data_IF_144537239427
#
_entry.id   IF_144537239427
#
_cell.length_a   1.000
_cell.length_b   1.000
_cell.length_c   1.000
_cell.angle_alpha   90.00
_cell.angle_beta   90.00
_cell.angle_gamma   90.00
#
_symmetry.space_group_name_H-M   'P 1'
#
loop_
_entity.id
_entity.type
_entity.pdbx_description
1 polymer ?
#
# COMPACT_ATOMS: atom_id res chain seq x y z
N UNK A 1 -16.22 -54.57 9.57
CA UNK A 1 -15.81 -55.58 9.86
C UNK A 1 -14.03 -54.75 10.71
N UNK A 2 -13.52 -55.13 11.67
CA UNK A 2 -12.29 -54.95 13.04
C UNK A 2 -12.03 -53.80 13.09
N UNK A 3 -12.23 -52.71 14.11
CA UNK A 3 -12.14 -53.01 15.44
C UNK A 3 -11.03 -53.62 15.79
N UNK A 4 -9.75 -52.54 16.28
CA UNK A 4 -9.14 -53.02 17.90
C UNK A 4 -8.46 -52.37 18.06
N UNK A 5 -7.81 -51.48 19.18
CA UNK A 5 -8.12 -51.61 20.84
C UNK A 5 -7.04 -50.09 21.20
N UNK A 6 -7.70 -49.71 22.36
CA UNK A 6 -6.84 -49.13 23.58
C UNK A 6 -6.89 -50.60 24.62
N UNK A 7 -6.14 -49.95 25.85
CA UNK A 7 -6.64 -49.17 26.78
C UNK A 7 -5.01 -48.63 27.87
N UNK A 8 -5.62 -47.32 28.89
CA UNK A 8 -5.45 -47.53 29.76
C UNK A 8 -4.14 -46.95 30.95
N UNK A 9 -4.49 -45.72 31.29
CA UNK A 9 -4.31 -45.59 32.53
C UNK A 9 -2.76 -45.90 33.34
N UNK A 10 -2.52 -45.11 34.00
CA UNK A 10 -2.47 -44.98 35.65
C UNK A 10 -2.14 -43.81 36.26
N UNK A 11 -3.00 -43.09 37.62
CA UNK A 11 -2.63 -41.91 38.64
C UNK A 11 -1.53 -42.46 39.37
N UNK A 12 -0.90 -41.16 40.06
CA UNK A 12 -0.82 -41.20 41.69
C UNK A 12 -0.09 -40.21 42.00
N UNK A 13 -0.80 -39.14 43.01
CA UNK A 13 -0.48 -38.89 44.11
C UNK A 13 0.85 -37.23 44.41
N UNK A 14 0.96 -36.44 45.07
CA UNK A 14 0.97 -35.71 46.42
C UNK A 14 2.42 -35.59 46.62
N UNK A 15 2.61 -34.16 46.64
CA UNK A 15 3.29 -33.45 48.39
C UNK A 15 3.40 -31.72 47.81
N UNK A 16 2.36 -30.97 48.70
CA UNK A 16 2.54 -30.00 49.89
C UNK A 16 3.73 -29.67 50.22
N UNK A 17 3.23 -28.31 50.86
CA UNK A 17 4.26 -27.41 51.50
C UNK A 17 5.38 -26.07 51.21
N UNK A 18 5.38 -24.97 52.00
CA UNK A 18 5.87 -24.02 51.28
C UNK A 18 7.04 -22.80 52.06
N UNK A 19 6.55 -22.12 52.46
CA UNK A 19 8.22 -20.84 52.05
C UNK A 19 9.33 -20.04 52.79
N UNK A 20 10.06 -19.24 52.56
CA UNK A 20 10.11 -18.88 53.67
C UNK A 20 10.33 -17.33 53.78
N UNK A 21 10.41 -16.85 55.01
CA UNK A 21 10.07 -15.27 55.15
C UNK A 21 11.26 -14.53 55.18
N UNK A 22 11.51 -13.95 55.24
CA UNK A 22 11.47 -12.48 55.65
C UNK A 22 12.88 -11.88 55.83
N UNK A 23 13.66 -10.37 56.76
CA UNK A 23 12.85 -8.85 56.57
C UNK A 23 13.80 -7.96 56.30
N UNK A 24 13.61 -6.82 55.91
CA UNK A 24 14.40 -5.47 56.02
C UNK A 24 16.03 -5.05 56.18
N UNK A 25 16.08 -3.66 56.01
CA UNK A 25 15.13 -2.39 56.82
C UNK A 25 15.15 -1.07 56.01
N UNK A 26 14.39 -0.13 57.17
CA UNK A 26 14.48 1.39 56.76
C UNK A 26 14.97 2.13 56.91
N UNK A 27 15.03 3.41 56.22
CA UNK A 27 15.78 4.72 56.52
C UNK A 27 15.11 6.04 56.00
N UNK A 28 14.02 6.86 56.38
CA UNK A 28 13.88 8.00 57.17
C UNK A 28 14.10 9.16 56.05
N UNK A 29 12.46 9.66 55.75
CA UNK A 29 13.08 11.34 55.53
C UNK A 29 13.26 12.25 56.95
N UNK A 30 13.57 13.60 56.65
CA UNK A 30 12.64 14.37 57.34
C UNK A 30 12.31 15.80 56.71
N UNK A 31 11.32 16.17 57.23
CA UNK A 31 10.34 17.49 56.60
C UNK A 31 10.79 18.54 58.11
N UNK A 32 10.88 19.58 57.99
CA UNK A 32 10.89 20.70 58.14
C UNK A 32 10.55 22.49 57.27
N UNK A 33 9.92 23.02 58.15
CA UNK A 33 9.47 24.47 57.84
C UNK A 33 9.15 25.18 59.36
N UNK A 34 8.89 26.61 59.32
CA UNK A 34 9.19 27.62 58.35
C UNK A 34 9.31 29.12 59.54
N UNK A 35 9.82 30.15 58.62
CA UNK A 35 10.36 31.52 60.51
C UNK A 35 10.82 32.91 59.43
N UNK A 36 10.12 34.00 58.94
CA UNK A 36 10.49 35.26 58.86
C UNK A 36 11.66 35.91 59.45
N UNK A 37 12.01 37.27 59.32
CA UNK A 37 11.61 37.80 58.11
C UNK A 37 12.74 39.22 57.48
N UNK A 38 12.76 39.84 56.39
CA UNK A 38 13.43 41.37 56.00
C UNK A 38 14.92 41.86 56.59
N UNK A 39 14.87 42.98 56.42
CA UNK A 39 14.36 43.62 54.68
C UNK A 39 15.10 43.90 53.27
N UNK A 40 14.72 44.22 52.14
CA UNK A 40 13.91 45.12 51.67
C UNK A 40 15.59 46.33 50.91
N UNK A 41 15.99 46.18 50.01
CA UNK A 41 15.87 47.79 49.20
C UNK A 41 15.66 47.91 47.58
N UNK A 42 15.23 48.69 47.05
CA UNK A 42 15.13 48.42 45.45
C UNK A 42 16.17 49.53 44.58
N UNK A 43 15.55 49.87 43.20
CA UNK A 43 16.69 49.71 42.46
C UNK A 43 16.79 51.12 41.88
N UNK A 44 17.77 51.46 41.22
CA UNK A 44 18.05 52.57 40.14
C UNK A 44 18.75 51.88 38.86
N UNK A 45 18.42 52.21 37.64
CA UNK A 45 18.33 53.49 37.19
C UNK A 45 19.21 54.22 35.83
N UNK A 46 18.92 53.63 34.72
CA UNK A 46 18.94 53.75 33.41
C UNK A 46 20.37 55.00 33.33
N UNK A 47 20.82 54.91 31.50
CA UNK A 47 22.03 56.01 30.82
C UNK A 47 22.92 56.31 30.86
N UNK A 48 23.66 55.66 29.75
CA UNK A 48 24.31 56.31 28.80
C UNK A 48 24.77 55.92 28.11
N UNK A 49 25.12 56.30 27.00
CA UNK A 49 26.20 56.65 25.27
C UNK A 49 26.39 57.82 25.69
N UNK A 50 27.79 58.33 24.94
CA UNK A 50 28.47 57.82 23.93
C UNK A 50 29.85 57.00 23.70
N UNK A 51 30.32 56.67 22.59
CA UNK A 51 31.16 57.14 21.28
C UNK A 51 31.61 55.63 20.18
N UNK A 52 31.31 56.72 19.16
CA UNK A 52 31.93 55.78 17.69
C UNK A 52 33.39 55.73 18.06
N UNK A 53 33.49 54.61 17.55
CA UNK A 53 34.72 54.17 17.06
C UNK A 53 34.78 52.70 15.73
N UNK A 54 35.27 53.17 14.79
CA UNK A 54 35.03 52.22 13.44
C UNK A 54 36.50 50.93 13.58
N UNK A 55 35.85 49.75 13.56
CA UNK A 55 37.02 48.76 12.97
C UNK A 55 35.65 47.81 12.24
N UNK A 56 36.78 46.65 11.02
CA UNK A 56 35.86 46.48 10.32
C UNK A 56 35.84 45.07 10.58
N UNK A 57 34.79 43.90 10.10
CA UNK A 57 34.96 42.41 9.73
C UNK A 57 34.12 41.97 11.06
N UNK A 58 33.20 41.96 10.30
CA UNK A 58 32.13 40.96 10.73
C UNK A 58 30.88 40.76 9.87
N UNK A 59 30.72 40.24 8.40
CA UNK A 59 29.50 40.06 7.92
C UNK A 59 28.79 39.41 9.00
N UNK A 60 27.28 39.66 8.85
CA UNK A 60 26.55 38.70 9.55
C UNK A 60 26.12 37.55 7.97
N UNK A 61 25.98 36.36 8.70
CA UNK A 61 25.94 35.46 7.76
C UNK A 61 23.92 35.64 6.83
N UNK A 62 24.83 35.67 5.37
CA UNK A 62 23.11 36.20 4.73
C UNK A 62 22.08 34.87 5.02
N UNK A 63 20.74 34.95 5.09
CA UNK A 63 20.02 34.21 5.02
C UNK A 63 20.58 32.90 4.18
N UNK A 64 20.90 33.35 3.08
CA UNK A 64 21.69 32.36 2.01
C UNK A 64 22.49 31.29 2.31
N UNK A 65 23.84 31.65 3.40
CA UNK A 65 24.85 31.08 3.98
C UNK A 65 24.35 30.17 5.47
N UNK A 66 23.17 30.78 5.85
CA UNK A 66 22.50 29.78 7.09
C UNK A 66 21.11 28.76 6.62
N UNK A 67 20.94 28.73 5.44
CA UNK A 67 20.06 27.87 4.41
C UNK A 67 20.94 27.51 4.13
N UNK A 68 22.06 27.27 3.36
CA UNK A 68 23.20 26.67 2.60
C UNK A 68 23.77 25.53 3.87
N UNK A 69 23.99 25.78 5.34
CA UNK A 69 24.74 25.09 6.25
C UNK A 69 23.15 24.43 6.62
N UNK A 70 22.37 24.67 6.88
CA UNK A 70 20.68 24.04 7.23
C UNK A 70 20.71 22.92 5.68
N UNK A 71 20.99 22.99 4.80
CA UNK A 71 20.42 21.97 3.68
C UNK A 71 21.67 20.81 3.77
N UNK A 72 22.99 21.45 4.37
CA UNK A 72 24.20 20.51 4.29
C UNK A 72 24.08 19.47 5.34
N UNK A 73 23.47 20.36 6.77
CA UNK A 73 23.25 19.62 7.70
C UNK A 73 22.27 18.18 7.80
N UNK A 74 20.96 18.55 7.16
CA UNK A 74 20.16 17.87 6.57
C UNK A 74 20.83 16.70 5.92
N UNK A 75 21.15 17.33 4.46
CA UNK A 75 21.77 16.20 3.59
C UNK A 75 22.70 15.10 4.42
N UNK A 76 23.61 15.57 5.52
CA UNK A 76 24.31 14.88 6.23
C UNK A 76 23.71 13.59 7.22
N UNK A 77 22.17 14.17 8.16
CA UNK A 77 21.18 13.99 8.29
C UNK A 77 20.22 12.75 8.10
N UNK A 78 20.55 12.65 6.48
CA UNK A 78 19.18 11.53 5.87
C UNK A 78 19.49 10.30 6.39
N UNK A 79 18.80 9.57 6.74
CA UNK A 79 19.20 7.90 6.67
C UNK A 79 19.98 7.40 6.02
N UNK A 80 21.24 7.46 6.31
CA UNK A 80 21.98 6.57 4.96
C UNK A 80 21.53 5.40 4.53
N UNK A 81 20.68 4.42 4.10
CA UNK A 81 20.11 3.33 4.09
C UNK A 81 19.43 3.59 2.23
N UNK A 82 18.73 4.49 1.87
CA UNK A 82 18.39 4.80 1.07
C UNK A 82 19.65 5.08 -0.07
N UNK A 83 20.59 6.11 0.06
CA UNK A 83 21.58 6.30 -0.83
C UNK A 83 22.20 5.26 -1.48
N UNK A 84 22.74 4.19 0.41
CA UNK A 84 23.75 3.09 -0.80
C UNK A 84 22.79 1.98 -0.82
N UNK A 85 21.72 1.75 -0.68
CA UNK A 85 20.65 0.97 -1.42
C UNK A 85 20.34 1.59 -3.11
N UNK A 86 20.34 2.63 -3.24
CA UNK A 86 20.24 3.44 -4.79
C UNK A 86 21.40 3.40 -5.43
N UNK A 87 22.23 3.55 -4.71
CA UNK A 87 23.58 3.49 -5.42
C UNK A 87 24.06 1.85 -6.09
N UNK A 88 24.10 0.85 -4.68
CA UNK A 88 23.87 -0.58 -5.42
C UNK A 88 23.27 -0.86 -6.54
N UNK A 89 22.10 -0.59 -6.58
CA UNK A 89 20.74 -1.24 -7.72
C UNK A 89 21.38 -0.33 -8.89
N UNK A 90 21.95 1.29 -8.57
CA UNK A 90 22.14 1.59 -10.05
C UNK A 90 23.45 0.84 -10.75
N UNK A 91 24.52 0.40 -9.86
CA UNK A 91 25.90 -0.31 -10.24
C UNK A 91 25.01 -1.27 -10.99
N UNK A 92 24.23 -2.22 -10.80
CA UNK A 92 23.41 -3.53 -11.02
C UNK A 92 23.06 -3.23 -12.64
N UNK A 93 22.26 -2.16 -12.48
CA UNK A 93 21.20 -1.58 -13.68
C UNK A 93 22.60 -1.00 -15.17
N UNK A 94 23.33 -0.32 -14.63
CA UNK A 94 24.57 -0.16 -15.63
C UNK A 94 24.90 -1.19 -16.25
N UNK A 95 25.89 -2.35 -14.82
CA UNK A 95 26.34 -3.43 -15.36
C UNK A 95 25.56 -4.47 -16.13
N UNK A 96 24.06 -4.52 -15.98
CA UNK A 96 23.19 -5.21 -16.30
C UNK A 96 22.98 -4.81 -18.24
N UNK A 97 22.38 -3.98 -18.25
CA UNK A 97 22.41 -3.16 -19.46
C UNK A 97 23.26 -2.73 -20.63
N UNK A 98 24.41 -2.71 -19.50
CA UNK A 98 25.67 -2.13 -20.59
C UNK A 98 26.19 -3.77 -21.17
N UNK A 99 26.01 -5.04 -20.52
CA UNK A 99 26.21 -6.57 -20.42
C UNK A 99 25.03 -6.71 -21.86
N UNK A 100 23.55 -6.38 -21.64
CA UNK A 100 23.02 -6.65 -22.59
C UNK A 100 23.05 -6.19 -23.83
N UNK A 101 23.74 -5.13 -23.78
CA UNK A 101 24.18 -3.88 -24.92
C UNK A 101 24.84 -4.41 -25.89
N UNK A 102 26.32 -5.06 -25.41
CA UNK A 102 27.42 -6.06 -26.23
C UNK A 102 27.17 -7.22 -26.06
N UNK A 103 26.25 -8.08 -25.33
CA UNK A 103 26.02 -9.13 -25.38
C UNK A 103 24.99 -9.71 -26.28
N UNK A 104 23.65 -9.36 -26.64
CA UNK A 104 22.45 -9.24 -27.01
C UNK A 104 22.46 -9.06 -28.28
N UNK A 105 22.96 -9.69 -29.56
CA UNK A 105 22.66 -9.73 -30.90
C UNK A 105 21.17 -9.83 -30.93
N UNK A 106 20.77 -8.63 -31.97
CA UNK A 106 19.57 -9.36 -32.83
C UNK A 106 19.35 -10.30 -33.80
N UNK A 107 18.22 -11.43 -33.66
CA UNK A 107 18.38 -12.05 -35.14
C UNK A 107 17.84 -11.40 -35.97
N UNK A 108 18.32 -11.64 -37.16
CA UNK A 108 17.27 -10.65 -38.60
C UNK A 108 16.26 -11.78 -39.23
N UNK A 109 16.42 -12.69 -38.34
CA UNK A 109 15.85 -13.89 -39.25
C UNK A 109 14.65 -14.67 -38.38
N UNK A 110 13.54 -13.78 -38.39
CA UNK A 110 12.04 -13.92 -37.85
C UNK A 110 11.03 -13.01 -38.28
N UNK A 111 10.80 -12.98 -39.65
CA UNK A 111 10.25 -11.64 -40.43
C UNK A 111 8.90 -13.40 -41.32
N UNK A 112 8.28 -13.62 -39.97
CA UNK A 112 7.09 -14.34 -40.52
C UNK A 112 5.65 -13.75 -40.57
N UNK A 113 6.07 -12.80 -41.76
CA UNK A 113 5.05 -12.17 -42.27
C UNK A 113 5.66 -10.96 -42.09
N UNK A 114 5.94 -9.83 -43.08
CA UNK A 114 6.17 -8.31 -42.80
C UNK A 114 4.88 -7.51 -42.16
N UNK A 115 5.58 -7.36 -40.70
CA UNK A 115 4.59 -6.13 -40.11
C UNK A 115 5.46 -4.70 -41.35
N UNK A 116 4.40 -4.65 -42.64
CA UNK A 116 4.27 -3.52 -43.21
C UNK A 116 4.35 -1.97 -42.60
N UNK A 117 4.30 -2.07 -41.41
CA UNK A 117 4.83 -0.91 -40.68
C UNK A 117 5.65 -0.20 -41.49
N UNK A 118 5.62 0.66 -42.46
CA UNK A 118 6.24 1.67 -43.27
C UNK A 118 6.81 2.69 -42.34
N UNK A 119 6.68 3.06 -41.35
CA UNK A 119 7.10 3.95 -40.22
C UNK A 119 6.26 4.28 -39.12
N UNK A 120 6.83 5.26 -38.45
CA UNK A 120 6.18 5.26 -36.82
C UNK A 120 4.74 5.86 -36.90
N UNK A 121 4.38 6.51 -37.85
CA UNK A 121 3.13 7.06 -38.17
C UNK A 121 2.15 6.54 -38.61
N UNK A 122 2.25 5.00 -39.01
CA UNK A 122 1.85 3.98 -39.60
C UNK A 122 1.35 2.81 -38.14
N UNK A 123 2.36 2.58 -37.48
CA UNK A 123 2.34 2.21 -36.32
C UNK A 123 1.15 2.94 -35.37
N UNK A 124 1.12 4.33 -35.12
CA UNK A 124 0.01 5.04 -34.64
C UNK A 124 -1.07 4.78 -35.28
N UNK A 125 -1.11 4.85 -36.55
CA UNK A 125 -2.65 4.69 -37.24
C UNK A 125 -3.11 3.50 -36.77
N UNK A 126 -2.37 2.55 -36.90
CA UNK A 126 -2.76 0.60 -35.99
C UNK A 126 -3.15 1.01 -35.28
N UNK A 127 -2.34 1.15 -34.05
CA UNK A 127 -2.95 1.57 -32.69
C UNK A 127 -4.43 2.01 -32.63
N UNK A 128 -4.39 3.28 -33.54
CA UNK A 128 -5.58 3.86 -33.27
C UNK A 128 -6.97 2.81 -33.97
N UNK A 129 -6.78 2.00 -35.24
CA UNK A 129 -7.49 1.36 -35.70
C UNK A 129 -7.71 0.21 -34.72
N UNK A 130 -6.95 0.09 -33.74
CA UNK A 130 -7.56 -1.50 -32.75
C UNK A 130 -8.31 -0.84 -32.06
N UNK A 131 -8.12 0.17 -31.23
CA UNK A 131 -8.83 1.21 -30.27
C UNK A 131 -9.89 1.31 -30.86
N UNK A 132 -10.43 1.30 -32.03
CA UNK A 132 -11.61 1.79 -32.82
C UNK A 132 -12.71 -0.03 -32.46
N UNK A 133 -11.68 -1.38 -32.52
CA UNK A 133 -12.58 -2.17 -32.67
C UNK A 133 -13.42 -2.55 -31.75
N UNK A 134 -14.66 -2.57 -31.53
CA UNK A 134 -15.66 -2.55 -30.98
C UNK A 134 -15.56 -3.84 -29.59
N UNK A 135 -15.19 -4.95 -30.09
CA UNK A 135 -14.41 -5.77 -28.70
C UNK A 135 -13.31 -5.22 -28.02
N UNK A 136 -12.12 -4.90 -28.44
CA UNK A 136 -11.23 -3.89 -27.94
C UNK A 136 -11.43 -2.68 -26.95
N UNK A 137 -12.38 -1.88 -26.94
CA UNK A 137 -13.12 -0.68 -26.79
C UNK A 137 -13.93 -1.50 -25.55
N UNK A 138 -14.55 -1.87 -26.00
CA UNK A 138 -15.68 -2.52 -24.82
C UNK A 138 -14.64 -3.65 -23.72
N UNK A 139 -13.76 -3.98 -24.02
CA UNK A 139 -12.33 -4.72 -22.92
C UNK A 139 -11.75 -4.32 -22.05
N UNK A 140 -11.04 -2.75 -22.96
CA UNK A 140 -10.87 -2.06 -22.61
C UNK A 140 -11.48 -0.79 -21.28
N UNK A 141 -12.72 -0.80 -21.41
CA UNK A 141 -13.44 0.00 -20.50
C UNK A 141 -13.64 -0.96 -18.92
N UNK A 142 -13.83 -2.05 -19.66
CA UNK A 142 -14.00 -3.13 -18.68
C UNK A 142 -13.43 -3.35 -17.76
N UNK A 143 -11.82 -3.57 -17.99
CA UNK A 143 -10.63 -4.03 -17.12
C UNK A 143 -10.15 -2.33 -16.80
N UNK A 144 -10.34 -1.32 -17.33
CA UNK A 144 -10.76 0.03 -16.51
C UNK A 144 -11.58 0.20 -15.72
N UNK A 145 -12.23 -0.41 -15.43
CA UNK A 145 -13.66 0.21 -14.00
C UNK A 145 -13.74 -1.40 -13.21
N UNK A 146 -13.17 -2.41 -13.23
CA UNK A 146 -13.29 -3.91 -12.91
C UNK A 146 -12.37 -3.99 -11.79
N UNK A 147 -11.74 -2.95 -11.49
CA UNK A 147 -10.69 -3.34 -10.04
C UNK A 147 -11.30 -1.68 -8.97
N UNK A 148 -12.01 -1.27 -9.58
CA UNK A 148 -12.47 -0.48 -8.55
C UNK A 148 -13.05 -0.64 -7.06
N UNK A 149 -13.46 -1.49 -7.02
CA UNK A 149 -14.06 -2.47 -6.03
C UNK A 149 -12.86 -2.91 -4.97
N UNK A 150 -11.81 -2.76 -5.79
CA UNK A 150 -10.71 -3.35 -4.64
C UNK A 150 -9.56 -2.12 -4.39
N UNK A 151 -9.83 -1.14 -4.68
CA UNK A 151 -8.99 0.20 -4.06
C UNK A 151 -8.90 0.65 -2.49
N UNK A 152 -9.83 1.01 -2.22
CA UNK A 152 -9.50 0.84 -0.52
C UNK A 152 -8.76 -0.22 -0.01
N UNK A 153 -8.76 -1.57 -0.18
CA UNK A 153 -8.50 -3.12 0.42
C UNK A 153 -7.10 -2.94 -0.16
N UNK A 154 -6.51 -2.52 -1.38
CA UNK A 154 -5.34 -2.29 -2.14
C UNK A 154 -4.42 -0.94 -1.41
N UNK A 155 -5.11 -0.50 -1.95
CA UNK A 155 -4.01 1.02 -1.68
C UNK A 155 -4.38 1.53 0.02
N UNK A 156 -5.09 1.49 0.86
CA UNK A 156 -5.26 2.01 1.95
C UNK A 156 -4.84 1.42 3.16
N UNK A 157 -5.57 0.06 3.25
CA UNK A 157 -5.54 -1.39 4.45
C UNK A 157 -3.74 -1.18 4.39
N UNK A 158 -2.59 -1.18 4.05
CA UNK A 158 -1.31 -1.34 4.73
C UNK A 158 -1.12 -0.15 5.36
N UNK A 159 -1.81 1.57 5.02
CA UNK A 159 -1.10 2.09 5.90
C UNK A 159 -2.31 2.66 6.86
N UNK A 160 -3.37 1.83 6.68
CA UNK A 160 -4.35 2.55 8.05
C UNK A 160 -3.93 1.39 9.36
N UNK A 161 -3.29 -0.06 8.87
CA UNK A 161 -2.59 -1.04 9.69
C UNK A 161 -1.08 0.03 10.35
N UNK A 162 -0.73 1.07 9.90
CA UNK A 162 0.78 1.79 10.25
C UNK A 162 0.00 2.24 10.99
N UNK A 163 -1.23 3.36 11.09
CA UNK A 163 -1.38 4.16 11.52
C UNK A 163 -1.94 3.57 12.96
N UNK A 164 -2.77 2.59 12.87
CA UNK A 164 -3.01 1.39 14.14
C UNK A 164 -2.18 1.06 14.89
N UNK A 165 -0.86 1.03 14.72
CA UNK A 165 0.49 1.10 15.45
C UNK A 165 1.07 -0.06 15.21
N UNK A 166 1.02 -1.10 13.63
CA UNK A 166 1.76 -1.88 13.08
C UNK A 166 2.87 -1.39 13.56
N UNK A 167 4.46 -1.61 13.13
CA UNK A 167 5.49 -0.77 12.99
C UNK A 167 6.09 -1.44 11.44
N UNK A 168 6.12 -0.45 10.71
CA UNK A 168 6.39 -0.69 9.10
C UNK A 168 6.90 -1.82 8.97
N UNK A 169 8.18 -1.79 9.51
CA UNK A 169 9.49 -2.73 9.74
C UNK A 169 8.85 -4.04 9.24
N UNK A 170 7.70 -4.09 10.19
CA UNK A 170 7.49 -5.84 10.72
C UNK A 170 6.13 -6.30 9.31
N UNK A 171 5.68 -4.90 8.79
CA UNK A 171 4.71 -5.66 7.61
C UNK A 171 5.73 -5.48 6.55
N UNK A 172 7.22 -4.79 6.37
CA UNK A 172 7.76 -4.95 5.97
C UNK A 172 8.14 -6.37 5.27
N UNK A 173 8.71 -6.69 6.34
CA UNK A 173 9.35 -8.41 6.76
C UNK A 173 8.12 -9.48 6.55
N UNK A 174 6.80 -9.15 6.30
CA UNK A 174 5.88 -9.92 6.00
C UNK A 174 6.19 -10.23 4.28
N UNK A 175 6.54 -9.51 3.31
CA UNK A 175 6.68 -9.54 2.21
C UNK A 175 8.08 -10.70 1.62
N UNK A 176 9.18 -10.81 2.93
CA UNK A 176 9.94 -12.08 2.46
C UNK A 176 8.96 -13.26 2.27
N UNK A 177 8.36 -13.78 3.39
CA UNK A 177 7.61 -15.09 3.25
C UNK A 177 6.55 -15.14 1.55
N UNK A 178 6.06 -13.72 1.32
CA UNK A 178 5.18 -13.29 0.11
C UNK A 178 5.54 -13.71 -0.91
N UNK A 179 6.89 -13.16 -1.26
CA UNK A 179 8.00 -13.51 -2.53
C UNK A 179 7.99 -15.03 -3.36
N UNK A 180 8.21 -16.22 -2.42
CA UNK A 180 8.14 -17.09 -2.92
C UNK A 180 6.72 -17.74 -3.58
N UNK A 181 5.70 -17.13 -2.56
CA UNK A 181 4.48 -17.70 -3.13
C UNK A 181 3.98 -16.35 -4.28
N UNK A 182 4.57 -15.51 -4.93
CA UNK A 182 4.11 -14.37 -5.48
C UNK A 182 4.93 -15.38 -6.92
N UNK A 183 6.34 -16.13 -7.09
CA UNK A 183 6.67 -16.76 -8.29
C UNK A 183 5.94 -17.72 -8.19
N UNK A 184 5.80 -18.91 -6.92
CA UNK A 184 5.06 -20.19 -7.39
C UNK A 184 3.70 -19.75 -7.87
N UNK A 185 2.77 -19.31 -7.28
CA UNK A 185 1.35 -18.84 -7.72
C UNK A 185 0.99 -18.69 -8.98
N UNK A 186 2.08 -17.79 -10.49
CA UNK A 186 1.70 -17.43 -11.70
C UNK A 186 1.65 -18.99 -12.25
N UNK A 187 2.87 -19.32 -11.65
CA UNK A 187 3.44 -21.47 -12.20
C UNK A 187 2.09 -21.97 -12.17
N UNK A 188 1.30 -22.25 -11.22
CA UNK A 188 0.54 -22.78 -10.93
C UNK A 188 -0.41 -22.61 -11.28
N UNK A 189 -1.29 -21.43 -11.23
CA UNK A 189 -2.54 -20.83 -11.27
C UNK A 189 -2.50 -20.86 -13.41
N UNK A 190 -1.40 -20.75 -13.97
CA UNK A 190 -0.87 -20.51 -15.57
C UNK A 190 -1.24 -21.59 -16.12
N UNK A 191 -1.35 -23.43 -15.30
CA UNK A 191 -1.96 -24.04 -16.21
C UNK A 191 -3.71 -24.24 -16.09
N UNK A 192 -4.48 -23.42 -15.37
CA UNK A 192 -5.71 -23.07 -15.22
C UNK A 192 -6.13 -21.82 -15.95
N UNK A 193 -5.39 -20.89 -16.51
CA UNK A 193 -5.71 -19.93 -17.08
C UNK A 193 -5.35 -19.89 -18.62
N UNK A 194 -4.48 -21.01 -19.17
CA UNK A 194 -3.69 -21.64 -20.77
C UNK A 194 -4.85 -22.15 -20.96
N UNK A 195 -6.41 -22.28 -20.44
CA UNK A 195 -7.61 -22.95 -21.15
C UNK A 195 -8.25 -21.82 -22.01
N UNK A 196 -9.61 -22.43 -22.35
CA UNK A 196 -9.81 -21.60 -23.83
C UNK A 196 -10.48 -20.46 -23.23
N UNK A 197 -10.99 -20.67 -21.98
CA UNK A 197 -12.09 -19.62 -21.43
C UNK A 197 -11.24 -18.96 -19.96
N UNK A 198 -10.22 -17.82 -20.01
CA UNK A 198 -9.58 -17.46 -19.49
C UNK A 198 -9.98 -16.36 -18.25
N UNK A 199 -11.11 -15.95 -18.94
CA UNK A 199 -12.00 -14.59 -18.36
C UNK A 199 -12.76 -14.95 -17.15
N UNK A 200 -13.25 -16.80 -17.33
CA UNK A 200 -14.26 -17.44 -16.12
C UNK A 200 -13.09 -17.45 -14.56
N UNK A 201 -12.27 -17.71 -14.75
CA UNK A 201 -11.19 -17.63 -14.00
C UNK A 201 -10.83 -16.01 -13.13
N UNK A 202 -10.60 -14.86 -13.52
CA UNK A 202 -11.35 -13.91 -13.25
C UNK A 202 -12.42 -13.58 -12.50
N UNK A 203 -13.60 -13.85 -13.32
CA UNK A 203 -15.02 -13.39 -12.87
C UNK A 203 -15.27 -14.75 -11.45
N UNK A 204 -15.13 -15.75 -11.15
CA UNK A 204 -15.21 -16.57 -10.12
C UNK A 204 -14.10 -16.31 -8.97
N UNK A 205 -12.34 -15.99 -9.28
CA UNK A 205 -11.87 -15.08 -8.10
C UNK A 205 -12.62 -13.74 -7.91
N UNK A 206 -13.08 -13.07 -8.62
CA UNK A 206 -13.87 -11.35 -8.49
C UNK A 206 -14.44 -11.60 -6.71
N UNK A 207 -15.59 -12.35 -6.51
CA UNK A 207 -16.78 -12.07 -5.46
C UNK A 207 -15.20 -12.30 -4.31
N UNK A 208 -14.73 -13.55 -4.35
CA UNK A 208 -14.05 -13.97 -2.95
C UNK A 208 -12.88 -12.68 -2.55
N UNK A 209 -12.25 -11.85 -3.95
CA UNK A 209 -11.36 -10.72 -3.99
C UNK A 209 -12.27 -9.73 -3.11
N UNK A 210 -13.21 -9.62 -3.42
CA UNK A 210 -14.09 -8.27 -2.83
C UNK A 210 -14.33 -8.57 -0.89
N UNK A 211 -14.74 -9.99 -1.07
CA UNK A 211 -14.93 -10.68 0.60
C UNK A 211 -13.80 -10.62 1.33
N UNK A 212 -12.76 -10.34 0.96
CA UNK A 212 -11.20 -10.56 1.66
C UNK A 212 -10.93 -8.67 1.61
N UNK A 213 -11.73 -8.08 0.83
CA UNK A 213 -11.31 -7.02 1.51
C UNK A 213 -11.71 -6.23 2.34
N UNK A 214 -13.16 -6.58 2.60
CA UNK A 214 -13.74 -7.03 3.86
C UNK A 214 -13.20 -7.12 4.93
N UNK A 215 -12.35 -9.00 4.69
CA UNK A 215 -12.02 -9.01 5.85
C UNK A 215 -10.78 -8.13 6.32
N UNK A 216 -9.71 -7.74 5.44
CA UNK A 216 -8.97 -6.79 5.69
C UNK A 216 -9.40 -5.98 6.43
N UNK A 217 -10.71 -5.21 6.03
CA UNK A 217 -11.27 -3.90 6.80
C UNK A 217 -11.76 -4.44 8.09
N UNK A 218 -12.20 -5.37 8.34
CA UNK A 218 -12.36 -6.12 9.69
C UNK A 218 -10.94 -6.47 10.37
N UNK A 219 -9.67 -6.96 9.97
CA UNK A 219 -8.54 -6.84 10.82
C UNK A 219 -7.83 -5.38 11.16
N UNK A 220 -8.17 -4.86 10.48
CA UNK A 220 -7.54 -3.14 10.66
C UNK A 220 -8.39 -2.61 12.09
N UNK A 221 -9.76 -2.82 12.12
CA UNK A 221 -10.86 -2.91 13.12
C UNK A 221 -10.54 -3.72 14.28
N UNK A 222 -9.98 -4.61 14.19
CA UNK A 222 -9.62 -5.89 15.17
C UNK A 222 -8.31 -5.37 15.99
N UNK A 223 -7.17 -5.28 14.82
CA UNK A 223 -6.08 -4.32 15.11
C UNK A 223 -5.77 -3.68 16.54
N UNK A 224 -6.40 -2.81 16.68
CA UNK A 224 -6.25 -1.46 17.94
C UNK A 224 -6.60 -2.78 19.39
N UNK A 225 -7.37 -3.50 18.83
CA UNK A 225 -8.48 -4.73 20.38
C UNK A 225 -7.28 -5.64 20.58
N UNK A 226 -6.07 -5.45 19.77
CA UNK A 226 -5.23 -6.65 20.20
C UNK A 226 -4.02 -6.23 20.44
N UNK A 227 -3.84 -5.24 20.24
CA UNK A 227 -2.53 -4.02 20.85
C UNK A 227 -2.00 -4.62 22.13
N UNK A 228 -0.75 -4.78 22.68
CA UNK A 228 -0.65 -5.26 24.25
C UNK A 228 0.73 -4.10 24.64
N UNK A 229 0.88 -3.78 25.65
CA UNK A 229 2.19 -3.09 25.95
C UNK A 229 2.95 -2.14 24.63
N UNK A 230 2.11 -1.78 24.00
CA UNK A 230 3.27 -1.44 22.44
C UNK A 230 3.56 -2.46 21.69
N UNK A 231 2.90 -3.54 21.59
CA UNK A 231 3.28 -4.28 20.42
C UNK A 231 2.17 -5.39 19.99
N UNK A 232 2.33 -6.27 18.90
CA UNK A 232 1.63 -6.99 18.31
C UNK A 232 1.75 -9.00 19.13
N UNK A 233 1.30 -9.50 19.57
CA UNK A 233 1.87 -10.96 19.89
C UNK A 233 2.02 -11.45 18.36
N UNK A 234 2.13 -12.58 18.73
CA UNK A 234 3.11 -13.10 17.15
C UNK A 234 1.75 -13.73 16.80
N UNK A 235 0.65 -14.14 16.88
CA UNK A 235 -0.52 -14.42 16.51
C UNK A 235 -1.06 -13.93 15.33
N UNK A 236 -1.21 -12.56 15.89
CA UNK A 236 -1.56 -11.16 14.93
C UNK A 236 -0.98 -11.57 13.19
N UNK A 237 0.21 -11.24 13.58
CA UNK A 237 1.32 -11.58 12.63
C UNK A 237 0.94 -12.77 11.58
N UNK A 238 0.92 -13.93 12.10
CA UNK A 238 0.80 -14.81 11.59
C UNK A 238 -0.88 -14.93 10.64
N UNK A 239 -1.94 -14.19 11.32
CA UNK A 239 -3.25 -14.08 10.89
C UNK A 239 -2.90 -12.83 9.50
N UNK A 240 -2.18 -12.01 10.05
CA UNK A 240 -2.26 -10.64 8.26
C UNK A 240 -1.45 -11.66 7.61
N UNK A 241 -0.25 -12.18 8.02
CA UNK A 241 0.28 -13.26 6.83
C UNK A 241 -0.81 -14.10 6.13
N UNK A 242 -1.54 -15.00 7.16
CA UNK A 242 -2.67 -15.71 6.01
C UNK A 242 -3.20 -14.98 5.35
N UNK A 243 -4.00 -13.68 5.81
CA UNK A 243 -4.68 -12.91 5.10
C UNK A 243 -4.42 -12.37 3.79
N UNK A 244 -3.25 -12.15 3.64
CA UNK A 244 -2.28 -11.74 2.80
C UNK A 244 -2.18 -12.54 1.69
N UNK A 245 -1.63 -13.52 1.86
CA UNK A 245 -1.34 -14.57 1.56
C UNK A 245 -2.67 -15.54 0.64
N UNK A 246 -4.08 -15.45 1.03
CA UNK A 246 -5.29 -15.74 0.76
C UNK A 246 -5.69 -14.59 -0.40
N UNK A 247 -5.18 -13.46 0.04
CA UNK A 247 -5.27 -12.04 -0.93
C UNK A 247 -4.46 -12.14 -2.22
N UNK A 248 -3.65 -12.72 -2.42
CA UNK A 248 -2.32 -12.69 -2.93
C UNK A 248 -2.84 -13.95 -3.78
N UNK A 249 -3.20 -14.81 -3.42
CA UNK A 249 -4.09 -16.14 -4.60
C UNK A 249 -5.46 -15.36 -5.26
N UNK A 250 -5.94 -14.38 -4.92
CA UNK A 250 -7.50 -14.16 -5.48
C UNK A 250 -6.32 -13.37 -6.76
N UNK A 251 -5.82 -12.17 -6.35
CA UNK A 251 -4.80 -11.12 -6.84
C UNK A 251 -4.29 -11.66 -8.24
N UNK A 252 -3.25 -13.07 -7.95
CA UNK A 252 -2.73 -13.16 -9.24
C UNK A 252 -3.68 -13.77 -10.18
N UNK A 253 -4.54 -14.63 -9.70
CA UNK A 253 -5.51 -15.42 -10.24
C UNK A 253 -6.11 -14.34 -11.12
N UNK A 254 -6.67 -13.46 -10.76
CA UNK A 254 -7.51 -12.19 -11.65
C UNK A 254 -5.81 -11.82 -12.60
N UNK A 255 -5.02 -11.75 -12.14
CA UNK A 255 -3.90 -10.92 -12.71
C UNK A 255 -3.68 -11.81 -14.18
N UNK A 256 -2.95 -13.10 -14.27
CA UNK A 256 -2.57 -14.23 -15.06
C UNK A 256 -3.63 -14.39 -15.86
N UNK A 257 -5.27 -14.08 -15.35
CA UNK A 257 -6.15 -14.32 -16.35
C UNK A 257 -6.21 -13.22 -17.08
N UNK A 258 -5.96 -12.11 -16.85
CA UNK A 258 -6.19 -11.08 -18.24
C UNK A 258 -4.77 -11.00 -18.79
N UNK A 259 -3.62 -11.66 -18.26
CA UNK A 259 -2.42 -11.74 -18.92
C UNK A 259 -2.59 -12.72 -19.62
N UNK A 260 -2.87 -14.02 -19.62
CA UNK A 260 -3.61 -15.04 -20.70
C UNK A 260 -4.86 -14.35 -21.83
N UNK A 261 -5.52 -13.86 -21.37
CA UNK A 261 -6.57 -13.33 -22.32
C UNK A 261 -6.09 -11.94 -23.23
N UNK A 262 -5.16 -11.35 -22.69
CA UNK A 262 -4.25 -10.26 -23.44
C UNK A 262 -3.54 -10.77 -24.62
N UNK A 263 -2.81 -11.76 -24.48
CA UNK A 263 -1.78 -13.11 -25.09
C UNK A 263 -3.00 -13.62 -26.02
N UNK A 264 -3.74 -13.91 -25.86
CA UNK A 264 -5.27 -14.88 -26.52
C UNK A 264 -5.39 -13.97 -27.74
N UNK A 265 -6.23 -13.16 -27.19
CA UNK A 265 -6.70 -11.76 -28.67
C UNK A 265 -6.11 -11.14 -29.48
N UNK A 266 -4.90 -10.61 -29.07
CA UNK A 266 -3.45 -9.83 -29.72
C UNK A 266 -3.04 -10.83 -30.99
N UNK A 267 -3.46 -9.94 -32.17
CA UNK A 267 -3.56 -10.63 -33.60
C UNK A 267 -1.71 -11.13 -33.45
N UNK A 268 -1.61 -12.02 -33.68
CA UNK A 268 0.05 -12.03 -34.14
C UNK A 268 0.91 -11.67 -34.85
N UNK A 269 0.53 -10.79 -35.88
CA UNK A 269 0.82 -10.60 -36.71
C UNK A 269 1.47 -8.73 -35.62
N UNK A 270 0.64 -8.24 -35.52
CA UNK A 270 0.91 -7.47 -34.83
C UNK A 270 1.15 -6.88 -32.92
N UNK A 271 1.23 -8.75 -32.46
CA UNK A 271 0.95 -8.60 -31.19
C UNK A 271 1.57 -7.99 -30.22
N UNK A 272 2.90 -7.43 -30.28
CA UNK A 272 4.02 -6.81 -29.90
C UNK A 272 3.21 -5.09 -28.99
N UNK A 273 2.29 -4.27 -30.18
CA UNK A 273 1.51 -3.35 -30.32
C UNK A 273 0.67 -3.26 -29.15
N UNK A 274 -0.02 -4.32 -29.86
CA UNK A 274 -1.61 -4.66 -29.02
C UNK A 274 -1.01 -5.42 -27.59
N UNK A 275 -0.85 -6.02 -27.51
CA UNK A 275 -0.60 -6.64 -26.30
C UNK A 275 -0.29 -5.60 -24.96
N UNK A 276 0.99 -4.41 -26.01
CA UNK A 276 1.52 -3.45 -24.83
C UNK A 276 0.13 -2.54 -24.57
N UNK A 277 -0.39 -2.24 -25.39
CA UNK A 277 -1.84 -1.51 -25.39
C UNK A 277 -2.78 -1.87 -24.43
N UNK A 278 -3.12 -3.21 -24.21
CA UNK A 278 -4.03 -3.53 -23.19
C UNK A 278 -3.43 -3.78 -22.00
N UNK A 279 -2.19 -4.33 -21.87
CA UNK A 279 -1.30 -4.29 -20.83
C UNK A 279 -1.50 -2.55 -20.20
N UNK A 280 -1.44 -1.65 -21.07
CA UNK A 280 -1.11 -0.27 -20.40
C UNK A 280 -3.03 0.05 -19.58
N UNK A 281 -3.55 -0.22 -20.47
CA UNK A 281 -4.94 -0.15 -19.94
C UNK A 281 -5.55 -1.06 -18.98
N UNK A 282 -4.46 -2.22 -18.76
CA UNK A 282 -4.73 -3.25 -17.17
C UNK A 282 -4.51 -2.23 -16.46
N UNK A 283 -3.01 -1.73 -16.20
CA UNK A 283 -2.18 -1.13 -15.63
C UNK A 283 -2.36 0.04 -15.24
N UNK A 284 -2.80 1.30 -15.52
CA UNK A 284 -3.86 2.32 -15.69
C UNK A 284 -5.03 1.99 -14.90
N UNK A 285 -6.14 0.93 -14.88
CA UNK A 285 -7.29 0.78 -14.41
C UNK A 285 -7.24 -0.03 -12.65
N UNK A 286 -5.91 -0.01 -12.82
CA UNK A 286 -5.41 -0.43 -11.16
C UNK A 286 -4.83 0.35 -10.64
N UNK A 287 -4.15 1.51 -11.39
CA UNK A 287 -3.82 2.93 -10.56
C UNK A 287 -5.14 4.04 -10.06
N UNK A 288 -5.62 4.26 -11.13
CA UNK A 288 -6.43 5.51 -11.26
C UNK A 288 -7.72 4.76 -10.14
N UNK A 289 -7.83 4.19 -9.69
CA UNK A 289 -8.71 3.38 -8.47
C UNK A 289 -8.01 3.57 -7.74
N UNK A 290 -6.66 3.50 -7.15
CA UNK A 290 -6.06 3.70 -5.86
C UNK A 290 -5.30 4.92 -5.42
N UNK A 291 -5.63 5.67 -6.72
CA UNK A 291 -5.25 6.82 -6.41
C UNK A 291 -6.60 7.99 -6.03
N UNK A 292 -7.63 7.48 -6.69
CA UNK A 292 -8.91 7.95 -5.99
C UNK A 292 -9.13 7.55 -4.41
N UNK A 293 -8.70 6.19 -4.37
CA UNK A 293 -8.81 5.57 -2.86
C UNK A 293 -8.57 6.67 -1.88
N UNK A 294 -7.22 6.93 -2.05
CA UNK A 294 -6.26 7.39 -1.43
C UNK A 294 -6.30 8.94 -1.06
N UNK A 295 -7.55 9.59 -2.35
CA UNK A 295 -7.72 10.72 -2.21
C UNK A 295 -8.93 11.46 -1.18
N UNK A 296 -9.70 10.27 -1.38
CA UNK A 296 -11.05 10.10 -0.72
C UNK A 296 -11.37 9.89 0.76
N UNK A 297 -10.30 8.99 1.83
CA UNK A 297 -10.61 8.50 2.92
C UNK A 297 -10.47 10.04 3.67
N UNK A 298 -9.59 11.27 3.64
CA UNK A 298 -9.22 12.30 4.30
C UNK A 298 -10.85 12.67 4.68
N UNK A 299 -11.50 13.49 3.01
CA UNK A 299 -12.77 14.24 2.80
C UNK A 299 -13.73 13.33 3.73
N UNK A 300 -13.42 11.69 3.78
CA UNK A 300 -14.87 10.56 4.07
C UNK A 300 -14.82 10.70 5.71
N UNK A 301 -13.74 11.16 6.11
CA UNK A 301 -12.81 11.22 7.95
C UNK A 301 -13.88 12.10 8.14
N UNK A 302 -14.24 11.68 9.86
CA UNK A 302 -15.25 12.66 10.77
C UNK A 302 -14.85 12.44 11.78
N UNK A 303 -13.87 13.89 12.41
CA UNK A 303 -13.62 13.90 13.64
C UNK A 303 -13.81 15.27 14.46
N UNK A 304 -14.35 14.45 15.32
CA UNK A 304 -15.49 14.91 16.40
C UNK A 304 -14.34 15.47 17.74
N UNK A 305 -14.76 16.71 18.69
CA UNK A 305 -14.29 17.41 19.72
C UNK A 305 -14.68 16.86 20.56
N UNK A 306 -13.81 15.93 21.49
CA UNK A 306 -14.56 15.16 23.36
C UNK A 306 -13.95 15.80 23.87
N UNK A 307 -14.64 16.57 25.10
CA UNK A 307 -14.00 17.33 26.41
C UNK A 307 -14.33 19.20 25.62
N UNK A 308 -14.99 19.68 24.63
CA UNK A 308 -15.22 20.82 24.15
C UNK A 308 -16.87 20.41 23.40
N UNK A 309 -17.75 21.09 23.88
CA UNK A 309 -19.15 20.96 23.26
C UNK A 309 -19.03 22.08 21.38
N UNK A 310 -19.38 21.23 20.32
CA UNK A 310 -20.05 21.95 19.51
C UNK A 310 -18.72 22.45 18.22
N UNK A 311 -18.01 21.81 18.42
CA UNK A 311 -16.74 21.42 17.33
C UNK A 311 -16.49 20.66 16.99
N UNK A 312 -16.42 20.48 15.38
CA UNK A 312 -15.81 19.25 14.83
C UNK A 312 -14.43 19.59 14.03
N UNK A 313 -13.56 18.83 14.32
CA UNK A 313 -12.12 19.09 14.06
C UNK A 313 -11.89 18.49 12.67
N UNK A 314 -13.07 18.77 11.45
CA UNK A 314 -12.59 18.67 9.95
C UNK A 314 -11.43 19.96 9.58
N UNK A 315 -10.92 20.61 10.06
CA UNK A 315 -10.12 21.83 9.62
C UNK A 315 -9.28 22.12 10.41
N UNK A 316 -7.84 22.39 10.40
CA UNK A 316 -6.62 22.58 11.50
C UNK A 316 -7.16 23.69 12.37
N UNK A 317 -8.01 24.97 11.75
CA UNK A 317 -8.15 25.79 12.63
C UNK A 317 -9.18 25.44 13.73
N UNK A 318 -10.29 24.19 13.66
CA UNK A 318 -11.02 23.87 14.06
C UNK A 318 -10.31 22.79 15.47
N UNK A 319 -9.35 21.89 14.80
CA UNK A 319 -8.09 20.77 15.87
C UNK A 319 -7.40 22.27 16.61
N UNK A 320 -7.17 23.36 16.21
CA UNK A 320 -6.45 24.20 17.52
C UNK A 320 -7.76 24.97 18.31
N UNK A 321 -8.60 24.99 18.20
CA UNK A 321 -9.62 25.41 18.70
C UNK A 321 -9.97 24.49 19.32
N UNK A 322 -10.65 23.35 19.60
CA UNK A 322 -10.78 22.49 20.13
C UNK A 322 -9.41 22.23 20.89
N UNK A 323 -8.25 22.57 20.90
CA UNK A 323 -7.09 21.50 21.39
C UNK A 323 -6.86 22.86 22.65
N UNK A 324 -6.81 24.34 22.40
CA UNK A 324 -6.91 25.39 23.27
C UNK A 324 -8.28 25.20 23.98
N UNK A 325 -9.28 24.68 24.21
CA UNK A 325 -10.85 24.46 24.72
C UNK A 325 -10.40 23.17 25.87
N UNK A 326 -9.16 22.84 25.79
CA UNK A 326 -8.72 21.38 26.71
C UNK A 326 -9.31 20.12 26.10
N UNK A 327 -10.27 20.23 24.64
CA UNK A 327 -10.37 18.96 24.68
C UNK A 327 -9.81 18.16 23.55
N UNK A 328 -9.90 16.71 22.87
CA UNK A 328 -8.62 15.74 21.98
C UNK A 328 -9.86 15.73 20.85
N UNK A 329 -9.14 15.73 19.88
CA UNK A 329 -10.34 15.45 18.37
C UNK A 329 -9.70 14.20 18.46
N UNK A 330 -11.19 13.11 18.24
CA UNK A 330 -10.96 11.81 18.04
C UNK A 330 -11.74 11.23 17.17
N UNK A 331 -10.98 10.75 16.09
CA UNK A 331 -11.91 10.28 15.09
C UNK A 331 -13.30 9.50 15.14
N UNK A 332 -14.53 10.17 14.51
CA UNK A 332 -15.88 9.39 15.49
C UNK A 332 -16.20 8.15 13.97
N UNK A 333 -16.08 8.52 13.22
CA UNK A 333 -16.03 7.53 11.62
C UNK A 333 -14.63 8.20 10.89
N UNK A 334 -14.22 6.41 10.69
CA UNK A 334 -13.05 6.56 9.66
C UNK A 334 -13.30 6.55 8.10
N UNK A 335 -13.11 7.25 7.51
CA UNK A 335 -13.15 7.27 5.96
C UNK A 335 -13.11 5.94 5.51
N UNK A 336 -12.19 5.07 6.02
CA UNK A 336 -11.58 3.67 5.18
C UNK A 336 -13.15 2.74 5.41
N UNK A 337 -13.48 2.68 6.63
CA UNK A 337 -14.31 1.82 6.43
C UNK A 337 -15.57 2.27 5.62
N UNK A 338 -15.95 3.41 5.58
CA UNK A 338 -16.81 3.89 4.63
C UNK A 338 -16.75 3.47 3.49
N UNK A 339 -15.21 4.22 2.87
CA UNK A 339 -14.89 4.08 1.88
C UNK A 339 -14.84 2.31 1.02
N UNK A 340 -14.34 1.03 1.97
CA UNK A 340 -14.58 -0.35 1.99
C UNK A 340 -15.93 -0.54 1.48
N UNK A 341 -16.50 -0.51 2.62
CA UNK A 341 -18.11 -0.69 2.12
C UNK A 341 -18.52 -0.57 0.75
N UNK A 342 -18.40 0.90 0.44
CA UNK A 342 -18.80 1.45 -0.86
C UNK A 342 -18.11 1.07 -2.13
N UNK A 343 -16.57 0.82 -2.07
CA UNK A 343 -16.05 0.13 -2.87
C UNK A 343 -16.55 -1.46 -2.90
N UNK A 344 -16.59 -2.23 -2.20
CA UNK A 344 -17.19 -3.67 -2.32
C UNK A 344 -18.73 -3.52 -2.90
N UNK A 345 -19.69 -2.51 -2.56
CA UNK A 345 -20.88 -2.54 -3.49
C UNK A 345 -20.78 -2.31 -4.41
N UNK A 346 -19.99 -1.00 -5.26
CA UNK A 346 -19.59 -0.79 -6.33
C UNK A 346 -18.84 -2.38 -7.17
N UNK A 347 -18.36 -3.12 -6.79
CA UNK A 347 -17.14 -3.56 -6.90
C UNK A 347 -18.76 -5.10 -7.32
N UNK A 348 -19.33 -5.55 -6.44
CA UNK A 348 -20.47 -6.30 -6.54
C UNK A 348 -21.45 -5.94 -7.48
N UNK A 349 -21.81 -4.61 -7.79
CA UNK A 349 -22.40 -4.47 -8.90
C UNK A 349 -21.76 -4.38 -10.08
N UNK A 350 -20.66 -4.26 -10.31
CA UNK A 350 -19.69 -4.19 -11.47
C UNK A 350 -19.71 -6.26 -11.68
N UNK A 351 -19.70 -6.70 -10.85
CA UNK A 351 -19.52 -8.20 -10.58
C UNK A 351 -20.74 -8.83 -11.50
N UNK A 352 -22.01 -7.84 -11.42
CA UNK A 352 -23.01 -8.57 -11.25
C UNK A 352 -23.79 -8.08 -12.63
N UNK A 353 -23.46 -7.02 -12.95
CA UNK A 353 -23.93 -6.08 -14.05
C UNK A 353 -23.30 -6.28 -15.15
N UNK A 354 -21.58 -6.11 -15.16
CA UNK A 354 -20.54 -6.07 -16.35
C UNK A 354 -19.98 -7.04 -16.39
N UNK A 355 -19.72 -8.33 -15.11
CA UNK A 355 -18.97 -9.22 -15.35
C UNK A 355 -19.35 -10.05 -16.41
N UNK A 356 -20.86 -10.44 -16.39
CA UNK A 356 -21.47 -11.56 -17.47
C UNK A 356 -21.28 -10.58 -19.19
N UNK A 357 -20.89 -9.68 -19.09
CA UNK A 357 -20.60 -8.98 -20.20
C UNK A 357 -19.13 -9.19 -20.65
N UNK A 358 -18.17 -9.27 -18.92
CA UNK A 358 -17.02 -9.53 -19.63
C UNK A 358 -16.35 -11.06 -19.73
N UNK A 359 -16.95 -11.88 -19.28
CA UNK A 359 -16.52 -13.53 -19.44
C UNK A 359 -17.00 -13.62 -21.25
N UNK A 360 -18.05 -12.97 -21.57
CA UNK A 360 -19.10 -12.93 -22.90
C UNK A 360 -18.05 -12.95 -24.10
N UNK A 361 -16.76 -11.71 -23.65
CA UNK A 361 -15.88 -11.24 -24.49
C UNK A 361 -14.85 -12.40 -24.86
N UNK A 362 -14.52 -13.37 -24.17
CA UNK A 362 -14.02 -14.79 -24.18
C UNK A 362 -14.51 -15.92 -25.73
N UNK A 363 -15.55 -15.75 -26.30
CA UNK A 363 -16.63 -16.31 -26.91
C UNK A 363 -16.87 -15.79 -28.06
N UNK A 364 -16.50 -14.42 -28.11
CA UNK A 364 -15.96 -13.62 -29.04
C UNK A 364 -14.73 -14.70 -30.51
N UNK A 365 -15.57 -14.56 -31.70
CA UNK A 365 -14.99 -15.02 -32.57
C UNK A 365 -13.33 -14.21 -32.89
N UNK A 366 -12.13 -15.21 -33.56
CA UNK A 366 -11.09 -14.74 -33.84
C UNK A 366 -11.46 -13.11 -34.63
N UNK A 367 -12.01 -12.83 -35.17
CA UNK A 367 -12.48 -11.62 -36.53
C UNK A 367 -12.90 -10.55 -35.58
N UNK A 368 -13.26 -10.26 -34.64
CA UNK A 368 -13.96 -9.70 -33.84
C UNK A 368 -12.44 -8.65 -32.99
N UNK A 369 -11.28 -9.81 -32.63
CA UNK A 369 -10.02 -9.10 -32.35
C UNK A 369 -9.03 -8.70 -33.26
N UNK A 370 -9.14 -9.29 -34.73
CA UNK A 370 -8.38 -9.11 -35.95
C UNK A 370 -8.29 -7.89 -36.51
N UNK A 371 -7.16 -6.87 -36.77
CA UNK A 371 -7.62 -5.60 -37.69
C UNK A 371 -8.32 -6.29 -39.29
N UNK A 372 -9.08 -5.73 -39.83
CA UNK A 372 -9.30 -6.37 -41.00
C UNK A 372 -8.20 -5.39 -41.84
N UNK A 373 -7.24 -5.76 -42.89
CA UNK A 373 -6.69 -5.02 -43.66
C UNK A 373 -7.48 -4.02 -44.84
N UNK A 374 -7.35 -3.11 -44.80
CA UNK A 374 -7.88 -2.53 -46.22
C UNK A 374 -6.88 -2.82 -47.21
N UNK A 375 -6.98 -3.54 -47.88
CA UNK A 375 -6.28 -3.39 -49.31
C UNK A 375 -6.42 -2.23 -49.88
#
# INVERSE_FOLDING_TARGET
MRAEEAPATLTHRLASLPPPSGPAPRTRRPTAAPGRPGPAVRPQGAHALPDAQSSAGAGTPTRRQNQQSTCRSRAENMPQAPTDFLFFWGTVFLITTTLVAILKKENKEVSVGKEDTQGITDTYKLLFAIIKMPAVLTFCLLILTAKIGFSAADAVTGLKLVEEGVPKEHLALLAVPMVPLQILLPLIISKYTSGPQPLNVFYKAMPYRLLLGLGFALLVWWTPKVEHQGGFPMYYYIIVLLSYALHQVTLYSMYVSIMAFNAKVSDPLIGGTYMTLLNTVSNLGGNWPSTVALWLVDPLTVKECVGASNQNCRIPDNVELCKKLGGSCVTALDGYYVESIICVFIGFGWWFFLGPKFKKLQDEGPSSWKCKRSN
#
